data_IF_583447307683
#
_entry.id   IF_583447307683
#
_cell.length_a   1.000
_cell.length_b   1.000
_cell.length_c   1.000
_cell.angle_alpha   90.00
_cell.angle_beta   90.00
_cell.angle_gamma   90.00
#
_symmetry.space_group_name_H-M   'P 1'
#
loop_
_entity.id
_entity.type
_entity.pdbx_description
1 polymer ?
#
# COMPACT_ATOMS: atom_id res chain seq x y z
N UNK A 1 -28.12 19.30 -11.75
CA UNK A 1 -27.72 18.25 -10.45
C UNK A 1 -26.74 17.76 -10.94
N UNK A 2 -25.38 16.99 -10.60
CA UNK A 2 -24.86 16.36 -10.89
C UNK A 2 -24.96 14.92 -9.97
N UNK A 3 -24.18 13.81 -9.88
CA UNK A 3 -24.48 12.58 -9.27
C UNK A 3 -23.08 12.36 -8.74
N UNK A 4 -22.80 13.11 -8.06
CA UNK A 4 -20.98 13.30 -7.51
C UNK A 4 -21.09 12.05 -6.29
N UNK A 5 -19.65 11.48 -6.86
CA UNK A 5 -18.95 10.45 -5.56
C UNK A 5 -17.92 10.95 -5.44
N UNK A 6 -17.13 11.02 -4.05
CA UNK A 6 -16.36 10.97 -3.88
C UNK A 6 -14.90 9.63 -3.07
N UNK A 7 -13.85 9.60 -3.68
CA UNK A 7 -13.14 9.02 -2.94
C UNK A 7 -11.81 9.23 -2.25
N UNK A 8 -11.45 8.95 -1.52
CA UNK A 8 -10.82 8.91 -0.34
C UNK A 8 -9.33 8.21 -0.32
N UNK A 9 -8.03 8.30 -0.43
CA UNK A 9 -7.13 7.30 -0.12
C UNK A 9 -6.46 7.46 1.61
N UNK A 10 -6.29 6.37 2.04
CA UNK A 10 -5.61 6.61 3.67
C UNK A 10 -4.45 5.73 3.70
N UNK A 11 -3.50 6.08 4.72
CA UNK A 11 -2.55 5.48 5.01
C UNK A 11 -2.44 5.73 6.82
N UNK A 12 -1.50 4.33 7.14
CA UNK A 12 -0.80 5.07 8.58
C UNK A 12 0.60 5.54 8.62
N UNK A 13 0.56 7.01 9.03
CA UNK A 13 1.67 7.71 8.87
C UNK A 13 1.96 8.62 10.23
N UNK A 14 3.45 8.73 10.26
CA UNK A 14 3.64 8.87 11.70
C UNK A 14 4.15 10.22 12.01
N UNK A 15 3.56 10.90 12.42
CA UNK A 15 2.99 12.53 12.70
C UNK A 15 4.47 13.32 12.68
N UNK A 16 4.54 14.46 12.22
CA UNK A 16 5.50 15.47 12.46
C UNK A 16 5.66 15.62 13.86
N UNK A 17 6.75 15.37 15.05
CA UNK A 17 6.89 15.71 16.10
C UNK A 17 6.40 14.45 16.78
N UNK A 18 6.37 13.91 16.40
CA UNK A 18 5.80 12.21 17.01
C UNK A 18 6.61 11.82 17.89
N UNK A 19 6.99 11.80 19.00
CA UNK A 19 7.82 11.29 20.37
C UNK A 19 7.68 9.61 20.23
N UNK A 20 6.76 9.22 19.83
CA UNK A 20 6.28 7.75 19.90
C UNK A 20 6.99 7.10 19.22
N UNK A 21 6.97 7.69 18.13
CA UNK A 21 7.07 6.54 17.04
C UNK A 21 5.70 6.18 16.13
N UNK A 22 4.56 6.53 16.93
CA UNK A 22 3.50 6.09 16.65
C UNK A 22 2.66 6.26 15.67
N UNK A 23 2.54 5.76 13.89
CA UNK A 23 1.42 5.26 13.19
C UNK A 23 0.20 5.73 13.50
N UNK A 24 -0.39 6.58 12.65
CA UNK A 24 -2.03 6.92 12.52
C UNK A 24 -2.58 7.41 11.02
N UNK A 25 -3.68 6.35 10.64
CA UNK A 25 -4.47 6.71 9.66
C UNK A 25 -4.23 8.31 9.14
N UNK A 26 -4.21 7.98 7.83
CA UNK A 26 -4.05 10.29 7.69
C UNK A 26 -4.47 9.73 6.10
N UNK A 27 -5.81 10.55 5.72
CA UNK A 27 -6.18 10.75 4.46
C UNK A 27 -4.52 11.48 3.45
N UNK A 28 -4.54 10.73 2.77
CA UNK A 28 -2.81 11.00 1.21
C UNK A 28 -3.63 11.43 0.28
N UNK A 29 -4.48 11.46 -0.38
CA UNK A 29 -5.31 11.41 -1.77
C UNK A 29 -6.51 11.79 -1.26
N UNK A 30 -7.32 12.82 -2.38
CA UNK A 30 -8.69 13.01 -2.62
C UNK A 30 -9.16 13.53 -3.85
N UNK A 31 -9.84 12.69 -4.03
CA UNK A 31 -10.57 12.73 -5.68
C UNK A 31 -11.96 13.03 -5.64
N UNK A 32 -12.54 13.38 -6.43
CA UNK A 32 -14.81 13.44 -6.70
C UNK A 32 -14.28 13.05 -8.36
N UNK A 33 -15.04 12.36 -8.40
CA UNK A 33 -16.31 12.05 -10.00
C UNK A 33 -17.14 12.64 -10.00
N UNK A 34 -17.55 13.12 -11.01
CA UNK A 34 -19.09 13.08 -11.18
C UNK A 34 -19.61 12.24 -12.32
N UNK A 35 -21.06 11.90 -12.11
CA UNK A 35 -21.61 10.65 -12.48
C UNK A 35 -21.36 9.31 -12.36
N UNK A 36 -20.88 9.39 -10.93
CA UNK A 36 -20.39 8.24 -10.39
C UNK A 36 -21.36 7.99 -9.87
N UNK A 37 -22.00 6.53 -9.73
CA UNK A 37 -23.20 5.99 -9.34
C UNK A 37 -23.70 4.59 -9.43
N UNK A 38 -24.36 3.71 -8.80
CA UNK A 38 -24.51 2.53 -9.25
C UNK A 38 -23.72 1.40 -8.91
N UNK A 39 -23.00 0.73 -10.35
CA UNK A 39 -21.48 -0.06 -9.92
C UNK A 39 -20.42 0.44 -10.08
N UNK A 40 -20.66 1.91 -10.38
CA UNK A 40 -19.17 2.75 -11.18
C UNK A 40 -18.11 2.86 -9.88
N UNK A 41 -18.54 3.12 -9.37
CA UNK A 41 -17.57 3.10 -7.79
C UNK A 41 -17.01 2.05 -7.53
N UNK A 42 -17.59 0.48 -7.49
CA UNK A 42 -17.02 -0.16 -7.45
C UNK A 42 -16.09 -0.96 -8.24
N UNK A 43 -16.66 -0.58 -9.77
CA UNK A 43 -15.61 -1.01 -11.12
C UNK A 43 -14.06 0.04 -10.61
N UNK A 44 -14.36 1.33 -10.34
CA UNK A 44 -13.07 2.40 -9.84
C UNK A 44 -12.13 1.33 -8.65
N UNK A 45 -13.05 1.56 -7.57
CA UNK A 45 -12.11 0.24 -6.89
C UNK A 45 -11.32 -1.05 -7.23
N UNK A 46 -11.82 -1.53 -8.09
CA UNK A 46 -11.60 -3.15 -8.89
C UNK A 46 -10.30 -2.44 -9.70
N UNK A 47 -10.66 -1.54 -10.36
CA UNK A 47 -9.38 -0.98 -11.28
C UNK A 47 -8.03 -0.50 -10.72
N UNK A 48 -8.77 0.14 -9.22
CA UNK A 48 -7.50 0.43 -8.65
C UNK A 48 -7.02 -0.11 -7.90
N UNK A 49 -7.64 -1.75 -7.29
CA UNK A 49 -7.00 -2.44 -6.88
C UNK A 49 -6.11 -3.61 -7.41
N UNK A 50 -6.44 -3.40 -9.02
CA UNK A 50 -5.83 -3.92 -9.74
C UNK A 50 -4.58 -3.20 -10.31
N UNK A 51 -4.55 -2.01 -10.02
CA UNK A 51 -3.10 -1.30 -10.28
C UNK A 51 -2.19 -1.59 -9.43
N UNK A 52 -2.82 -1.61 -8.19
CA UNK A 52 -1.85 -1.63 -6.77
C UNK A 52 -1.35 -2.80 -6.62
N UNK A 53 -1.86 -4.12 -7.21
CA UNK A 53 -1.12 -5.62 -7.46
C UNK A 53 0.00 -5.52 -8.33
N UNK A 54 0.30 -4.61 -9.31
CA UNK A 54 1.14 -4.64 -9.89
C UNK A 54 2.68 -3.84 -8.97
N UNK A 55 3.16 -4.73 -8.88
CA UNK A 55 4.60 -3.97 -7.75
C UNK A 55 5.46 -3.05 -8.49
N UNK A 56 5.38 -2.79 -9.80
CA UNK A 56 5.77 -1.36 -10.06
C UNK A 56 5.10 -0.32 -9.28
N UNK A 57 3.86 -0.40 -9.59
CA UNK A 57 3.59 0.85 -8.87
C UNK A 57 3.15 0.66 -7.49
N UNK A 58 3.17 -0.51 -6.80
CA UNK A 58 3.05 -0.76 -5.29
C UNK A 58 4.41 -0.06 -4.55
N UNK A 59 5.45 -0.46 -5.41
CA UNK A 59 6.80 -0.04 -5.01
C UNK A 59 6.89 1.33 -5.18
N UNK A 60 6.86 2.50 -5.76
CA UNK A 60 6.43 3.87 -5.93
C UNK A 60 5.21 4.05 -5.02
N UNK A 61 4.18 3.56 -4.51
CA UNK A 61 3.17 3.77 -3.08
C UNK A 61 3.90 3.69 -2.26
N UNK A 62 4.58 2.89 -1.94
CA UNK A 62 5.30 2.74 -0.47
C UNK A 62 6.23 3.68 -0.33
N UNK A 63 7.03 4.28 -1.31
CA UNK A 63 8.10 5.50 -1.56
C UNK A 63 7.21 6.30 -1.47
N UNK A 64 6.30 6.74 -1.76
CA UNK A 64 5.59 8.13 -1.72
C UNK A 64 5.04 8.15 0.09
N UNK A 65 4.64 6.86 0.55
CA UNK A 65 4.22 6.83 1.78
C UNK A 65 4.86 7.31 2.65
N UNK A 66 6.38 6.36 2.72
CA UNK A 66 7.74 6.57 3.14
C UNK A 66 8.34 8.25 3.41
N UNK A 67 8.30 8.54 2.31
CA UNK A 67 8.58 10.17 2.10
C UNK A 67 7.48 11.32 2.77
N UNK A 68 6.47 10.70 3.31
CA UNK A 68 5.34 11.85 4.35
C UNK A 68 5.61 11.15 5.79
N UNK A 69 6.37 10.45 6.07
CA UNK A 69 6.59 9.74 7.50
C UNK A 69 7.00 11.10 8.37
N UNK A 70 6.65 11.59 9.24
CA UNK A 70 7.09 12.21 10.10
C UNK A 70 7.02 13.95 9.66
N UNK A 71 6.65 13.76 8.21
CA UNK A 71 6.40 15.26 7.26
C UNK A 71 6.12 16.35 8.01
N UNK A 72 4.44 15.39 8.28
CA UNK A 72 3.35 16.42 8.10
C UNK A 72 2.44 16.17 9.60
N UNK A 73 2.10 17.22 10.25
CA UNK A 73 0.92 17.05 11.27
C UNK A 73 -0.34 15.95 11.38
N UNK A 74 -1.06 15.49 12.40
CA UNK A 74 -2.49 15.17 12.15
C UNK A 74 -3.23 15.71 11.59
N UNK A 75 -4.64 15.62 11.27
CA UNK A 75 -5.63 16.46 10.57
C UNK A 75 -5.96 17.49 11.65
N UNK A 76 -5.82 18.78 10.83
CA UNK A 76 -5.66 19.93 11.72
C UNK A 76 -4.56 20.60 12.59
N UNK A 77 -3.77 19.85 12.10
CA UNK A 77 -2.34 20.08 13.09
C UNK A 77 -1.35 20.43 12.10
N UNK A 78 -0.34 21.65 12.44
CA UNK A 78 0.78 21.59 11.49
C UNK A 78 1.90 20.69 11.64
N UNK A 79 2.93 20.73 10.89
CA UNK A 79 2.35 21.06 9.20
C UNK A 79 1.30 20.58 8.36
N UNK A 80 0.90 21.34 7.80
CA UNK A 80 -0.40 20.72 6.84
C UNK A 80 0.22 20.18 5.89
N UNK A 81 -0.74 18.63 5.27
CA UNK A 81 0.01 17.98 3.83
C UNK A 81 -0.62 19.14 2.86
N UNK A 82 0.17 19.05 1.98
CA UNK A 82 -0.45 19.85 0.44
C UNK A 82 -1.25 19.05 0.09
N UNK A 83 -1.67 19.86 -1.10
CA UNK A 83 -3.03 19.54 -1.73
C UNK A 83 -2.61 17.88 -2.63
N UNK A 84 -1.51 17.59 -3.11
CA UNK A 84 -0.74 16.01 -3.83
C UNK A 84 0.78 15.98 -2.62
N UNK A 85 0.17 15.24 -1.88
CA UNK A 85 0.85 14.57 -1.14
C UNK A 85 1.95 13.64 -1.45
N UNK A 86 1.22 12.97 -2.23
CA UNK A 86 1.67 11.28 -2.90
C UNK A 86 1.01 11.84 -4.56
N UNK A 87 0.95 12.43 -5.12
CA UNK A 87 0.74 12.81 -6.39
C UNK A 87 0.70 11.62 -7.48
N UNK A 88 1.65 10.40 -7.52
CA UNK A 88 1.84 9.26 -8.43
C UNK A 88 0.27 8.26 -7.87
N UNK A 89 0.53 8.19 -6.34
CA UNK A 89 -0.99 7.24 -5.75
C UNK A 89 -2.40 7.78 -6.09
N UNK A 90 -2.48 9.56 -6.07
CA UNK A 90 -3.49 10.41 -7.03
C UNK A 90 -3.62 10.23 -8.47
N UNK A 91 -2.74 10.13 -9.01
CA UNK A 91 -2.61 9.72 -10.54
C UNK A 91 -3.07 8.32 -10.77
N UNK A 92 -3.18 7.52 -9.82
CA UNK A 92 -3.37 5.90 -10.36
C UNK A 92 -5.14 5.94 -9.75
N UNK A 93 -5.42 6.71 -9.09
CA UNK A 93 -6.46 6.95 -8.22
C UNK A 93 -7.25 7.50 -9.33
N UNK A 94 -7.26 8.72 -10.03
CA UNK A 94 -7.81 9.62 -10.95
C UNK A 94 -7.76 7.94 -11.91
N UNK A 95 -7.07 7.83 -12.48
CA UNK A 95 -7.27 6.85 -13.62
C UNK A 95 -7.87 5.51 -13.63
N UNK A 96 -7.71 5.19 -12.29
CA UNK A 96 -9.00 4.00 -11.91
C UNK A 96 -10.59 4.55 -12.03
N UNK A 97 -10.68 6.07 -12.22
CA UNK A 97 -12.31 6.58 -11.52
C UNK A 97 -12.59 7.24 -13.17
N UNK A 98 -11.59 7.10 -14.13
CA UNK A 98 -12.23 8.54 -15.36
C UNK A 98 -11.45 7.47 -16.58
N UNK A 99 -11.28 6.38 -16.55
CA UNK A 99 -10.74 5.47 -18.01
C UNK A 99 -10.84 4.22 -17.22
N UNK A 100 -12.12 3.40 -18.43
CA UNK A 100 -12.07 1.91 -18.07
C UNK A 100 -11.75 1.51 -19.97
N UNK A 101 -11.27 0.34 -19.85
CA UNK A 101 -10.87 -0.36 -21.20
C UNK A 101 -11.64 -1.66 -20.80
N UNK A 102 -11.94 -2.29 -20.17
CA UNK A 102 -12.61 -3.38 -20.47
C UNK A 102 -13.76 -4.19 -21.32
N UNK A 103 -14.61 -3.13 -21.69
CA UNK A 103 -14.70 -3.09 -22.84
C UNK A 103 -14.57 -2.33 -24.24
N UNK A 104 -14.06 -3.24 -25.24
CA UNK A 104 -12.62 -2.10 -26.29
C UNK A 104 -14.32 -1.85 -27.27
N UNK A 105 -15.02 -2.48 -27.20
CA UNK A 105 -16.42 -1.76 -28.04
C UNK A 105 -16.52 -0.55 -27.99
N UNK A 106 -17.19 -0.16 -26.61
CA UNK A 106 -17.22 1.10 -26.00
C UNK A 106 -16.34 1.61 -24.50
N UNK A 107 -15.25 2.30 -24.99
CA UNK A 107 -14.13 2.19 -23.77
C UNK A 107 -15.09 3.73 -23.03
N UNK A 108 -14.81 3.60 -21.79
CA UNK A 108 -15.22 4.59 -20.97
C UNK A 108 -14.32 5.53 -21.06
N UNK A 109 -14.25 6.82 -21.17
CA UNK A 109 -13.63 8.43 -20.71
C UNK A 109 -14.77 9.34 -20.29
N UNK A 110 -14.21 9.60 -18.69
CA UNK A 110 -14.97 10.97 -18.33
C UNK A 110 -15.45 11.84 -19.05
N UNK A 111 -14.02 12.02 -19.41
CA UNK A 111 -13.88 13.87 -19.92
C UNK A 111 -13.16 14.40 -19.00
N UNK A 112 -12.93 14.28 -17.52
CA UNK A 112 -12.73 15.22 -16.50
C UNK A 112 -11.14 15.34 -16.77
N UNK A 113 -10.59 16.52 -16.48
CA UNK A 113 -9.63 16.91 -16.48
C UNK A 113 -8.85 16.48 -14.77
N UNK A 114 -7.67 16.18 -14.68
CA UNK A 114 -7.19 15.53 -13.42
C UNK A 114 -7.40 16.85 -12.30
N UNK A 115 -6.68 17.97 -12.55
CA UNK A 115 -6.64 18.91 -11.33
C UNK A 115 -8.03 19.55 -11.20
N UNK A 116 -9.41 19.23 -11.59
CA UNK A 116 -10.55 19.91 -10.97
C UNK A 116 -11.00 18.88 -10.43
N UNK A 117 -10.59 18.01 -10.42
CA UNK A 117 -10.72 16.78 -9.26
C UNK A 117 -10.45 16.28 -8.07
N UNK A 118 -9.22 17.15 -7.71
CA UNK A 118 -8.79 17.03 -6.91
C UNK A 118 -8.85 17.39 -5.61
N UNK A 119 -9.33 17.39 -4.36
CA UNK A 119 -9.59 17.61 -3.05
C UNK A 119 -8.47 17.81 -2.33
N UNK A 120 -8.42 18.55 -1.03
CA UNK A 120 -7.53 18.54 -0.27
C UNK A 120 -7.61 17.12 0.87
N UNK A 121 -6.44 16.63 1.10
CA UNK A 121 -6.37 15.82 2.16
C UNK A 121 -6.49 16.13 3.88
N UNK A 122 -6.54 17.39 3.72
CA UNK A 122 -6.94 18.07 4.95
C UNK A 122 -8.45 17.98 5.25
N UNK A 123 -9.33 18.16 4.15
CA UNK A 123 -10.83 18.22 4.49
C UNK A 123 -11.54 17.34 5.29
N UNK A 124 -12.76 17.21 5.40
CA UNK A 124 -13.37 16.27 5.99
C UNK A 124 -14.25 15.30 4.82
N UNK A 125 -14.36 14.03 5.34
CA UNK A 125 -14.92 13.26 3.58
C UNK A 125 -16.64 13.38 3.59
N UNK A 126 -16.89 14.74 4.61
CA UNK A 126 -18.64 14.83 4.21
C UNK A 126 -17.95 16.71 4.43
N UNK A 127 -17.01 16.99 3.31
CA UNK A 127 -16.90 18.14 3.68
C UNK A 127 -17.15 19.15 2.01
N UNK A 128 -17.77 17.84 1.09
CA UNK A 128 -17.33 18.41 -0.33
C UNK A 128 -18.63 18.07 -0.51
N UNK A 129 -19.47 18.45 -1.86
CA UNK A 129 -20.44 18.09 -2.41
C UNK A 129 -20.81 16.73 -2.44
N UNK A 130 -21.64 16.04 -2.02
CA UNK A 130 -21.18 14.43 -2.30
C UNK A 130 -23.11 13.70 -2.04
N UNK A 131 -23.58 13.38 -3.71
CA UNK A 131 -25.24 12.78 -3.67
C UNK A 131 -25.08 11.31 -3.61
N UNK A 132 -23.94 10.77 -4.21
CA UNK A 132 -24.15 8.96 -4.09
C UNK A 132 -23.28 8.81 -3.26
N UNK A 133 -22.26 8.97 -2.61
CA UNK A 133 -21.28 8.09 -1.81
C UNK A 133 -19.77 8.51 -1.75
N UNK A 134 -19.14 7.64 -0.87
CA UNK A 134 -17.63 7.89 -0.46
C UNK A 134 -17.19 6.81 -0.61
N UNK A 135 -16.17 6.44 -0.95
CA UNK A 135 -15.40 5.84 -1.02
C UNK A 135 -14.42 5.82 -0.16
N UNK A 136 -13.79 4.45 0.68
CA UNK A 136 -12.10 5.10 1.44
C UNK A 136 -11.74 4.15 0.76
N UNK A 137 -10.64 3.90 0.81
CA UNK A 137 -9.11 2.93 0.29
C UNK A 137 -7.91 3.01 1.15
N UNK A 138 -7.80 2.15 1.93
CA UNK A 138 -6.20 2.00 2.95
C UNK A 138 -5.38 1.50 1.91
N UNK A 139 -4.35 2.33 2.13
CA UNK A 139 -3.27 1.87 1.07
C UNK A 139 -1.84 1.61 1.73
N UNK A 140 -1.85 2.06 3.41
CA UNK A 140 -1.05 1.26 3.80
C UNK A 140 -0.19 0.18 3.57
N UNK A 141 -0.56 -0.84 3.36
CA UNK A 141 0.10 -1.74 2.63
C UNK A 141 -0.44 -2.16 0.97
N UNK A 142 -0.17 -1.52 -0.21
CA UNK A 142 -0.59 -1.83 -1.35
C UNK A 142 -1.19 -3.01 -2.05
N UNK A 143 0.27 -4.01 -1.17
CA UNK A 143 0.00 -5.89 -1.14
C UNK A 143 -1.60 -6.37 -0.44
N UNK A 144 -1.46 -6.09 0.45
CA UNK A 144 -2.85 -6.04 1.52
C UNK A 144 -3.82 -5.09 1.35
N UNK A 145 -4.36 -4.30 0.31
CA UNK A 145 -5.45 -2.90 0.45
C UNK A 145 -6.33 -3.49 0.94
N UNK A 146 -6.93 -2.56 1.92
CA UNK A 146 -8.73 -2.22 2.34
C UNK A 146 -9.75 -1.41 1.78
N UNK A 147 -11.02 -1.24 1.85
CA UNK A 147 -11.54 -0.44 1.22
C UNK A 147 -13.18 -0.61 1.91
N UNK A 148 -13.50 0.42 1.98
CA UNK A 148 -15.27 0.82 2.31
C UNK A 148 -15.85 1.63 1.19
N UNK A 149 -17.44 1.83 1.73
CA UNK A 149 -17.86 2.82 0.78
C UNK A 149 -19.18 3.33 2.40
N UNK A 150 -19.36 4.51 1.62
CA UNK A 150 -20.01 5.22 2.70
C UNK A 150 -21.22 6.02 1.96
N UNK A 151 -22.57 5.65 2.85
CA UNK A 151 -23.58 6.42 2.04
C UNK A 151 -24.07 7.93 2.40
N UNK A 152 -23.78 7.52 3.86
CA UNK A 152 -24.23 9.05 4.95
C UNK A 152 -23.67 9.08 6.44
N UNK A 153 -23.44 10.30 7.23
CA UNK A 153 -22.79 9.99 8.17
C UNK A 153 -23.62 9.50 8.99
N UNK A 154 -24.53 9.06 8.88
CA UNK A 154 -24.77 8.17 10.23
C UNK A 154 -25.30 6.76 9.88
N UNK A 155 -24.45 6.31 8.69
CA UNK A 155 -24.38 4.62 8.24
C UNK A 155 -22.41 4.50 8.30
N UNK A 156 -22.74 3.47 9.24
CA UNK A 156 -21.27 3.04 9.34
C UNK A 156 -20.53 2.58 8.14
N UNK A 157 -19.51 2.17 7.78
CA UNK A 157 -18.56 1.36 6.51
C UNK A 157 -19.36 0.21 5.82
N UNK A 158 -19.59 0.15 4.79
CA UNK A 158 -20.42 -1.10 3.93
C UNK A 158 -19.24 -1.67 3.27
N UNK A 159 -19.55 -2.86 2.80
CA UNK A 159 -19.10 -3.68 1.67
C UNK A 159 -19.32 -3.45 0.02
N UNK A 160 -18.99 -4.05 -0.82
CA UNK A 160 -19.52 -4.05 -2.01
C UNK A 160 -20.97 -4.45 -2.24
N UNK A 161 -21.16 -5.41 -1.16
CA UNK A 161 -23.05 -5.65 -1.56
C UNK A 161 -23.74 -4.26 -0.63
N UNK A 162 -23.42 -3.96 0.41
CA UNK A 162 -24.13 -3.08 1.08
C UNK A 162 -24.72 -1.68 0.20
N UNK A 163 -23.26 -1.37 -0.75
CA UNK A 163 -23.07 -0.12 -0.89
C UNK A 163 -24.24 -0.75 -2.38
N UNK A 164 -24.17 -1.57 -3.04
CA UNK A 164 -24.99 -1.82 -4.75
C UNK A 164 -26.29 -2.37 -4.18
N UNK A 165 -26.76 -2.97 -2.70
CA UNK A 165 -27.98 -3.34 -2.80
C UNK A 165 -29.15 -1.62 -2.75
N UNK A 166 -28.51 -1.02 -2.58
CA UNK A 166 -29.28 0.44 -2.36
C UNK A 166 -29.40 1.33 -4.08
N UNK A 167 -28.63 0.19 -5.10
CA UNK A 167 -29.21 0.74 -6.06
C UNK A 167 -29.58 -0.43 -7.15
N UNK A 168 -30.02 -1.62 -7.32
CA UNK A 168 -29.79 -2.78 -7.34
C UNK A 168 -30.65 -3.89 -6.40
N UNK A 169 -31.80 -4.27 -6.66
CA UNK A 169 -32.22 -5.84 -5.99
C UNK A 169 -31.53 -6.70 -6.06
N UNK A 170 -30.14 -6.85 -5.35
CA UNK A 170 -29.13 -7.42 -5.53
C UNK A 170 -29.73 -9.29 -5.29
N UNK A 171 -30.50 -9.21 -4.25
CA UNK A 171 -31.26 -10.57 -3.93
C UNK A 171 -31.90 -11.22 -5.17
N UNK A 172 -32.16 -10.56 -6.14
CA UNK A 172 -33.08 -11.28 -6.41
C UNK A 172 -32.22 -11.35 -8.34
N UNK A 173 -31.26 -10.59 -8.39
CA UNK A 173 -30.17 -10.62 -9.51
C UNK A 173 -29.29 -12.09 -9.07
N UNK A 174 -29.02 -12.12 -7.45
CA UNK A 174 -28.39 -13.78 -6.86
C UNK A 174 -29.20 -14.77 -7.39
N UNK A 175 -30.57 -14.37 -6.65
CA UNK A 175 -31.17 -15.68 -7.21
C UNK A 175 -31.31 -16.42 -8.88
N UNK A 176 -31.67 -15.45 -9.00
CA UNK A 176 -31.43 -15.78 -11.09
C UNK A 176 -30.34 -16.52 -11.29
N UNK A 177 -29.08 -16.18 -10.60
CA UNK A 177 -27.48 -17.39 -10.60
C UNK A 177 -28.07 -18.81 -10.13
N UNK A 178 -28.38 -19.19 -9.35
CA UNK A 178 -28.90 -20.21 -8.68
C UNK A 178 -30.13 -21.45 -8.74
N UNK A 179 -31.04 -20.37 -9.74
CA UNK A 179 -32.58 -21.36 -10.29
C UNK A 179 -32.00 -21.75 -11.42
N UNK A 180 -30.90 -21.92 -11.88
CA UNK A 180 -30.31 -22.83 -13.33
C UNK A 180 -30.68 -24.20 -13.69
N UNK A 181 -31.72 -24.41 -12.87
CA UNK A 181 -32.47 -26.13 -12.89
C UNK A 181 -33.42 -26.06 -14.23
N UNK A 182 -33.28 -26.64 -15.14
CA UNK A 182 -34.20 -27.88 -16.04
C UNK A 182 -35.63 -26.63 -16.76
N UNK A 183 -35.85 -25.97 -16.25
CA UNK A 183 -37.19 -24.99 -16.50
C UNK A 183 -37.41 -24.59 -18.10
N UNK A 184 -37.91 -25.42 -19.28
CA UNK A 184 -37.75 -24.73 -20.20
C UNK A 184 -38.42 -23.08 -20.46
N UNK A 185 -37.49 -22.25 -21.23
CA UNK A 185 -37.84 -21.51 -22.28
C UNK A 185 -38.91 -20.55 -21.50
N UNK A 186 -38.27 -19.81 -20.52
CA UNK A 186 -39.36 -18.34 -19.79
C UNK A 186 -38.09 -17.80 -20.12
N UNK A 187 -38.46 -16.45 -21.04
CA UNK A 187 -37.36 -15.34 -21.30
C UNK A 187 -37.25 -14.78 -20.12
N UNK A 188 -37.94 -14.95 -18.92
CA UNK A 188 -38.32 -13.70 -17.41
C UNK A 188 -36.70 -14.00 -16.87
N UNK A 189 -36.39 -15.20 -17.20
CA UNK A 189 -34.91 -15.66 -16.12
C UNK A 189 -33.75 -15.68 -16.61
N UNK A 190 -33.51 -14.88 -17.77
CA UNK A 190 -32.07 -14.35 -18.10
C UNK A 190 -31.97 -13.10 -17.66
N UNK A 191 -30.43 -12.89 -17.22
CA UNK A 191 -30.29 -11.56 -16.24
C UNK A 191 -29.93 -10.42 -17.65
N UNK A 192 -29.89 -9.30 -17.61
CA UNK A 192 -29.58 -8.51 -18.34
C UNK A 192 -28.08 -7.78 -18.10
N UNK A 193 -27.68 -7.73 -19.26
CA UNK A 193 -26.42 -7.04 -19.16
C UNK A 193 -25.82 -6.31 -18.32
N UNK A 194 -26.72 -5.43 -17.47
CA UNK A 194 -26.35 -4.63 -16.67
C UNK A 194 -26.14 -5.68 -14.98
N UNK A 195 -27.24 -6.25 -15.19
CA UNK A 195 -27.26 -7.56 -13.88
C UNK A 195 -25.89 -8.12 -14.15
N UNK A 196 -25.40 -8.83 -15.04
CA UNK A 196 -24.66 -9.89 -15.10
C UNK A 196 -23.69 -8.76 -14.94
N UNK A 197 -23.20 -7.06 -15.35
CA UNK A 197 -21.95 -6.57 -14.52
C UNK A 197 -22.11 -6.49 -13.38
N UNK A 198 -22.95 -6.05 -12.83
CA UNK A 198 -23.01 -5.37 -11.53
C UNK A 198 -22.38 -7.40 -10.89
N UNK A 199 -23.01 -8.44 -11.07
CA UNK A 199 -22.62 -10.06 -10.19
C UNK A 199 -20.88 -9.68 -10.55
N UNK A 200 -20.57 -9.33 -11.86
CA UNK A 200 -19.31 -9.81 -11.82
C UNK A 200 -18.19 -8.44 -11.30
N UNK A 201 -18.58 -7.04 -10.86
CA UNK A 201 -17.62 -6.34 -10.25
C UNK A 201 -18.44 -6.88 -8.53
N UNK A 202 -19.37 -7.20 -8.14
CA UNK A 202 -19.15 -7.61 -6.64
C UNK A 202 -18.33 -8.74 -6.69
N UNK A 203 -18.41 -10.26 -7.29
CA UNK A 203 -17.80 -11.08 -6.89
C UNK A 203 -15.97 -10.75 -6.79
N UNK A 204 -15.74 -9.54 -8.49
CA UNK A 204 -14.68 -9.12 -7.76
C UNK A 204 -13.13 -8.68 -6.62
N UNK A 205 -14.82 -7.94 -6.21
CA UNK A 205 -14.17 -7.27 -5.02
C UNK A 205 -14.62 -8.64 -3.52
N UNK A 206 -15.18 -9.18 -3.69
CA UNK A 206 -15.69 -10.59 -2.43
C UNK A 206 -14.23 -10.66 -1.97
N UNK A 207 -14.02 -11.10 -0.26
CA UNK A 207 -12.46 -11.35 0.30
C UNK A 207 -12.01 -10.22 -0.02
N UNK A 208 -11.91 -9.14 -0.50
CA UNK A 208 -10.95 -7.83 -0.04
C UNK A 208 -11.34 -7.24 1.29
N UNK A 209 -9.96 -7.58 1.90
CA UNK A 209 -10.02 -6.19 3.84
C UNK A 209 -11.23 -5.28 3.09
N UNK A 210 -11.84 -4.94 4.59
CA UNK A 210 -12.51 -3.98 4.67
C UNK A 210 -12.49 -2.55 5.75
N UNK A 211 -12.47 -1.40 5.40
CA UNK A 211 -12.11 -0.55 6.05
C UNK A 211 -12.42 -0.16 7.27
N UNK A 212 -12.20 -0.30 8.41
CA UNK A 212 -13.27 -0.76 9.58
C UNK A 212 -13.61 1.27 10.40
N UNK A 213 -14.55 1.05 11.07
CA UNK A 213 -14.76 2.31 11.65
C UNK A 213 -14.15 2.79 12.49
N UNK A 214 -12.51 2.13 13.44
CA UNK A 214 -12.14 3.18 13.68
C UNK A 214 -11.05 3.30 13.06
N UNK A 215 -10.53 3.23 11.97
CA UNK A 215 -9.74 3.75 10.74
C UNK A 215 -10.36 5.30 10.15
N UNK A 216 -11.44 4.76 10.24
CA UNK A 216 -12.15 6.46 9.92
C UNK A 216 -12.52 6.86 10.83
N UNK A 217 -12.89 6.62 12.38
CA UNK A 217 -12.62 7.88 13.18
C UNK A 217 -11.31 8.43 13.62
N UNK A 218 -10.16 7.60 13.26
CA UNK A 218 -8.97 8.00 13.66
C UNK A 218 -8.50 8.91 12.55
N UNK A 219 -8.74 8.84 11.09
CA UNK A 219 -8.88 9.91 9.90
C UNK A 219 -9.56 10.81 10.16
N UNK A 220 -10.91 10.71 10.46
CA UNK A 220 -12.13 11.87 10.50
C UNK A 220 -12.68 11.85 11.55
N UNK A 221 -12.01 12.01 13.05
CA UNK A 221 -12.78 11.62 14.66
C UNK A 221 -14.16 12.47 14.60
N UNK A 222 -14.19 13.80 14.12
CA UNK A 222 -15.20 14.48 14.27
C UNK A 222 -16.34 14.07 13.47
N UNK A 223 -15.97 12.90 12.52
CA UNK A 223 -17.40 12.50 11.63
C UNK A 223 -17.83 11.33 11.56
N UNK A 224 -16.51 10.43 12.41
CA UNK A 224 -16.68 8.88 12.35
C UNK A 224 -16.67 8.81 14.39
N UNK A 225 -17.60 8.51 14.75
CA UNK A 225 -17.04 7.79 16.67
C UNK A 225 -17.70 6.48 16.78
N UNK A 226 -16.65 6.25 17.57
CA UNK A 226 -17.59 4.49 17.60
C UNK A 226 -18.62 4.91 18.87
N UNK A 227 -19.28 4.49 18.36
CA UNK A 227 -20.69 4.25 18.95
C UNK A 227 -20.41 4.03 20.37
N UNK A 228 -20.21 4.06 21.55
CA UNK A 228 -19.92 3.28 22.95
C UNK A 228 -21.19 2.16 23.17
N UNK A 229 -21.58 1.64 22.64
CA UNK A 229 -22.64 1.04 22.47
C UNK A 229 -22.74 -0.70 21.72
N UNK A 230 -21.94 -0.98 21.18
CA UNK A 230 -21.45 -2.65 20.54
C UNK A 230 -21.02 -2.85 21.76
N UNK A 231 -20.97 -3.74 22.73
CA UNK A 231 -20.65 -4.82 23.07
C UNK A 231 -20.91 -5.71 22.10
N UNK A 232 -20.46 -5.88 21.25
CA UNK A 232 -20.71 -7.12 20.36
C UNK A 232 -19.46 -8.39 20.05
N UNK A 233 -19.62 -9.30 20.85
CA UNK A 233 -18.53 -10.38 20.67
C UNK A 233 -16.60 -9.64 20.56
N UNK A 234 -16.48 -9.55 22.02
CA UNK A 234 -14.95 -9.85 22.51
C UNK A 234 -14.62 -10.95 22.16
N UNK A 235 -14.29 -11.52 20.50
CA UNK A 235 -12.93 -12.44 19.92
C UNK A 235 -12.31 -11.48 19.05
N UNK A 236 -12.61 -10.40 18.59
CA UNK A 236 -11.60 -9.63 17.70
C UNK A 236 -10.36 -8.81 19.01
N UNK A 237 -10.54 -8.29 19.91
CA UNK A 237 -9.92 -7.67 21.15
C UNK A 237 -8.81 -8.35 21.93
N UNK A 238 -8.70 -9.88 21.44
CA UNK A 238 -7.54 -10.52 22.13
C UNK A 238 -6.10 -10.32 21.48
N UNK A 239 -6.46 -9.32 20.38
CA UNK A 239 -5.21 -9.38 19.94
C UNK A 239 -4.29 -8.03 19.64
N UNK A 240 -5.09 -7.11 20.08
CA UNK A 240 -4.29 -5.88 20.00
C UNK A 240 -3.96 -5.10 21.40
N UNK A 241 -3.94 -5.71 22.23
CA UNK A 241 -2.99 -5.49 23.76
C UNK A 241 -2.52 -7.21 24.43
N UNK A 242 -1.78 -7.24 23.63
CA UNK A 242 -0.52 -8.24 23.26
C UNK A 242 0.34 -6.72 23.75
N UNK A 243 0.92 -6.18 24.15
CA UNK A 243 2.24 -5.87 24.28
C UNK A 243 3.05 -6.90 23.55
N UNK A 244 3.82 -6.86 22.39
CA UNK A 244 4.63 -8.24 22.38
C UNK A 244 5.51 -7.44 23.25
N UNK A 245 5.64 -8.46 24.57
CA UNK A 245 6.87 -8.21 25.50
C UNK A 245 8.01 -8.89 24.44
N UNK A 246 8.58 -7.53 23.77
CA UNK A 246 9.69 -7.59 22.90
C UNK A 246 10.36 -8.39 23.12
N UNK A 247 10.71 -9.44 22.39
CA UNK A 247 12.00 -10.56 22.62
C UNK A 247 12.95 -10.03 23.45
N UNK A 248 13.37 -10.78 24.03
CA UNK A 248 14.60 -10.27 25.31
C UNK A 248 15.89 -10.13 23.91
N UNK A 249 15.84 -11.39 22.99
CA UNK A 249 16.73 -10.87 21.45
C UNK A 249 16.37 -10.28 20.40
N UNK A 250 15.39 -9.72 21.05
CA UNK A 250 15.25 -8.32 19.59
C UNK A 250 15.38 -7.09 20.72
N UNK A 251 15.07 -7.30 21.64
CA UNK A 251 15.88 -5.84 22.44
C UNK A 251 17.27 -5.92 22.67
N UNK A 252 18.05 -7.24 22.62
CA UNK A 252 19.64 -7.50 22.60
C UNK A 252 20.10 -7.55 21.03
N UNK A 253 19.84 -6.83 19.92
CA UNK A 253 20.30 -7.23 18.67
C UNK A 253 20.17 -5.72 18.37
N UNK A 254 19.75 -4.75 18.64
CA UNK A 254 20.28 -3.76 18.55
C UNK A 254 21.20 -3.22 18.51
N UNK A 255 21.53 -3.61 20.12
CA UNK A 255 22.70 -3.06 20.99
C UNK A 255 23.72 -3.77 20.60
N UNK A 256 23.75 -4.93 19.98
CA UNK A 256 24.78 -5.87 19.90
C UNK A 256 25.43 -5.84 18.09
N UNK A 257 24.66 -5.28 17.31
CA UNK A 257 24.80 -4.93 15.87
C UNK A 257 25.65 -3.60 16.80
N UNK A 258 25.00 -2.85 17.18
CA UNK A 258 25.86 -1.52 17.71
C UNK A 258 27.53 -1.52 18.29
N UNK A 259 27.65 -2.54 19.19
CA UNK A 259 28.72 -3.00 19.50
C UNK A 259 29.63 -3.50 18.73
N UNK A 260 29.18 -3.62 17.88
CA UNK A 260 29.72 -5.20 17.00
C UNK A 260 30.42 -4.07 15.85
N UNK A 261 29.74 -3.17 15.23
CA UNK A 261 29.67 -1.76 14.48
C UNK A 261 30.80 -0.76 15.23
N UNK A 262 31.12 -1.02 16.59
CA UNK A 262 31.92 0.20 17.47
C UNK A 262 33.13 -0.33 17.26
N UNK A 263 33.02 -2.08 17.79
CA UNK A 263 34.41 -2.48 17.45
C UNK A 263 34.94 -3.13 16.61
N UNK A 264 34.81 -3.09 15.15
CA UNK A 264 35.00 -3.49 13.85
C UNK A 264 34.72 -5.28 13.98
N UNK A 265 34.42 -5.69 14.67
CA UNK A 265 34.38 -7.61 15.05
C UNK A 265 32.76 -7.88 14.46
N UNK A 266 32.13 -7.78 13.50
CA UNK A 266 30.39 -8.08 12.69
C UNK A 266 30.90 -10.00 12.70
N UNK A 267 31.80 -10.73 13.23
CA UNK A 267 31.73 -11.99 13.14
C UNK A 267 30.93 -12.63 13.82
N UNK A 268 30.57 -12.49 14.92
CA UNK A 268 29.70 -13.20 15.83
C UNK A 268 28.13 -12.68 15.36
N UNK A 269 27.78 -11.69 14.70
CA UNK A 269 26.52 -11.02 13.94
C UNK A 269 26.49 -12.21 12.98
N UNK A 270 27.55 -12.62 12.35
CA UNK A 270 27.14 -13.31 10.96
C UNK A 270 27.06 -14.77 11.30
N UNK A 271 27.01 -15.02 12.66
CA UNK A 271 26.92 -16.20 12.59
C UNK A 271 25.27 -16.69 13.06
N UNK A 272 24.66 -15.57 13.53
CA UNK A 272 23.75 -15.18 14.11
C UNK A 272 22.44 -14.98 13.21
N UNK A 273 22.89 -13.99 11.49
CA UNK A 273 22.15 -13.86 10.52
C UNK A 273 21.40 -15.50 9.64
N UNK A 274 22.06 -16.54 9.82
CA UNK A 274 21.49 -17.69 9.37
C UNK A 274 20.44 -18.43 10.06
N UNK A 275 19.87 -17.44 11.40
CA UNK A 275 19.10 -18.20 12.20
C UNK A 275 17.53 -17.75 11.45
N UNK A 276 16.56 -18.39 11.86
CA UNK A 276 15.26 -18.32 11.35
C UNK A 276 14.79 -17.08 12.07
N UNK A 277 14.21 -15.63 11.51
CA UNK A 277 13.43 -14.87 12.03
C UNK A 277 14.68 -13.88 12.15
N UNK A 278 16.24 -13.94 12.72
CA UNK A 278 17.06 -13.19 13.17
C UNK A 278 17.69 -11.86 11.76
N UNK A 279 17.55 -12.46 10.81
CA UNK A 279 18.38 -11.78 9.78
C UNK A 279 17.13 -10.66 9.51
N UNK A 280 16.01 -10.70 9.61
CA UNK A 280 15.78 -9.04 9.50
C UNK A 280 14.97 -8.25 10.84
N UNK A 281 15.44 -8.52 11.90
CA UNK A 281 15.94 -7.78 12.95
C UNK A 281 17.25 -7.05 12.71
N UNK A 282 18.55 -8.04 12.50
CA UNK A 282 19.69 -7.17 12.27
C UNK A 282 19.43 -6.24 11.03
N UNK A 283 18.98 -6.44 9.94
CA UNK A 283 18.37 -5.80 9.29
C UNK A 283 18.19 -4.95 9.11
N UNK A 284 16.93 -4.34 9.81
CA UNK A 284 16.16 -3.78 10.41
C UNK A 284 17.10 -2.49 11.66
N UNK A 285 18.28 -3.11 11.97
CA UNK A 285 18.53 -2.14 12.80
C UNK A 285 19.77 -1.80 12.28
N UNK A 286 19.94 -2.16 11.26
CA UNK A 286 21.68 -1.64 10.32
C UNK A 286 20.67 -0.57 9.52
N UNK A 287 19.67 -1.01 8.96
CA UNK A 287 18.90 0.59 8.25
C UNK A 287 18.21 1.15 8.80
N UNK A 288 18.62 1.38 10.57
CA UNK A 288 18.41 2.67 11.11
C UNK A 288 19.44 4.09 11.39
N UNK A 289 20.71 3.10 10.85
CA UNK A 289 22.10 4.05 10.64
C UNK A 289 22.32 4.65 9.98
N UNK A 290 22.26 6.66 10.17
CA UNK A 290 22.52 7.08 8.89
C UNK A 290 24.00 8.07 9.78
N UNK A 291 24.81 8.36 9.16
CA UNK A 291 25.61 7.55 7.68
C UNK A 291 25.65 6.41 8.20
N UNK A 292 25.47 5.14 7.18
CA UNK A 292 25.73 3.90 6.89
C UNK A 292 27.58 3.92 7.39
N UNK A 293 27.57 3.01 8.49
CA UNK A 293 29.04 2.70 8.68
C UNK A 293 29.65 2.05 7.65
N UNK A 294 31.04 1.67 7.10
CA UNK A 294 31.74 1.39 6.46
C UNK A 294 31.92 0.09 7.05
N UNK A 295 31.74 -0.15 7.53
CA UNK A 295 32.43 -1.79 8.80
C UNK A 295 30.58 -2.76 8.85
N UNK A 296 29.49 -2.28 8.71
CA UNK A 296 28.58 -2.72 8.47
C UNK A 296 28.13 -3.45 7.01
N UNK A 297 29.16 -3.18 5.97
CA UNK A 297 28.95 -3.41 4.15
C UNK A 297 29.51 -4.90 4.28
N UNK A 298 30.03 -5.43 5.06
CA UNK A 298 30.74 -6.91 5.37
C UNK A 298 29.34 -7.54 5.96
N UNK A 299 28.48 -7.27 6.63
CA UNK A 299 27.30 -7.61 7.34
C UNK A 299 26.23 -7.83 6.06
N UNK A 300 26.15 -6.73 6.07
CA UNK A 300 24.95 -6.13 5.10
C UNK A 300 25.47 -7.21 3.91
N UNK A 301 26.07 -7.42 3.44
CA UNK A 301 26.59 -8.26 2.09
C UNK A 301 26.23 -9.62 2.56
N UNK A 302 26.62 -10.04 3.41
CA UNK A 302 25.90 -11.82 3.76
C UNK A 302 24.65 -11.50 3.93
N UNK A 303 23.84 -10.54 4.76
CA UNK A 303 22.47 -10.53 4.34
C UNK A 303 21.91 -10.71 3.54
N UNK A 304 22.39 -9.31 2.46
CA UNK A 304 21.50 -9.55 0.72
C UNK A 304 22.10 -10.88 0.17
N UNK A 305 23.60 -11.65 0.55
CA UNK A 305 23.85 -13.00 -0.16
C UNK A 305 22.63 -14.34 0.38
N UNK A 306 22.04 -14.32 1.66
CA UNK A 306 20.76 -14.80 2.10
C UNK A 306 19.98 -14.54 1.62
N UNK A 307 19.56 -12.80 1.53
CA UNK A 307 18.22 -12.44 0.51
C UNK A 307 18.03 -13.39 -0.93
N UNK A 308 19.24 -12.96 -1.39
CA UNK A 308 19.00 -13.30 -2.67
C UNK A 308 19.09 -15.46 -2.80
N UNK A 309 19.59 -15.44 -2.09
CA UNK A 309 19.21 -17.17 -2.14
C UNK A 309 18.11 -17.64 -1.26
N UNK A 310 17.63 -17.10 -0.68
CA UNK A 310 15.79 -17.18 0.07
C UNK A 310 14.92 -17.20 -0.91
N UNK A 311 14.60 -16.04 -1.79
CA UNK A 311 13.94 -14.72 -2.41
C UNK A 311 14.25 -14.74 -3.74
N UNK A 312 15.11 -14.49 -4.09
CA UNK A 312 15.27 -13.94 -5.72
C UNK A 312 16.20 -13.61 -5.98
N UNK A 313 17.33 -14.65 -6.80
CA UNK A 313 18.67 -14.62 -6.93
C UNK A 313 19.13 -13.84 -7.91
N UNK A 314 17.99 -13.09 -8.58
CA UNK A 314 18.14 -12.08 -9.76
C UNK A 314 18.18 -10.90 -9.57
N UNK A 315 17.49 -10.78 -8.56
CA UNK A 315 17.42 -8.76 -8.49
C UNK A 315 17.84 -8.53 -6.95
N UNK A 316 18.94 -7.69 -7.00
CA UNK A 316 19.64 -7.27 -5.65
C UNK A 316 18.96 -5.96 -5.52
N UNK A 317 17.90 -5.82 -4.27
CA UNK A 317 17.72 -4.66 -3.27
C UNK A 317 17.67 -4.09 -2.64
N UNK A 318 18.81 -2.64 -2.97
CA UNK A 318 19.21 -1.56 -1.72
C UNK A 318 18.38 -0.68 -1.55
N UNK A 319 16.85 -0.80 -1.79
CA UNK A 319 16.02 0.25 -1.63
C UNK A 319 15.94 0.48 -0.25
N UNK A 320 16.02 -0.33 0.63
CA UNK A 320 15.86 -0.10 1.80
C UNK A 320 16.90 0.38 3.15
N UNK A 321 18.01 0.70 2.13
CA UNK A 321 19.19 1.34 3.19
C UNK A 321 19.43 2.96 2.36
N UNK A 322 18.50 4.16 2.31
CA UNK A 322 18.61 4.98 1.87
C UNK A 322 19.98 5.90 2.09
N UNK A 323 20.44 5.28 3.02
CA UNK A 323 22.09 5.98 3.78
C UNK A 323 23.14 5.91 3.36
N UNK A 324 23.28 4.47 2.40
CA UNK A 324 24.28 4.13 1.51
C UNK A 324 25.00 5.11 1.01
N UNK A 325 26.68 5.31 0.82
CA UNK A 325 27.56 6.10 0.04
C UNK A 325 27.48 5.52 -1.12
N UNK A 326 27.70 6.07 -2.27
CA UNK A 326 28.49 5.60 -3.58
C UNK A 326 29.46 4.53 -3.93
N UNK A 327 30.36 4.47 -2.89
CA UNK A 327 31.30 4.33 -2.88
C UNK A 327 30.88 2.50 -2.29
N UNK A 328 30.16 2.90 -0.97
CA UNK A 328 29.41 1.44 -0.59
C UNK A 328 28.36 0.95 -1.54
N UNK A 329 27.88 1.54 -2.14
CA UNK A 329 26.82 0.52 -2.98
C UNK A 329 27.68 -0.01 -4.20
N UNK A 330 28.89 0.27 -4.43
CA UNK A 330 29.55 0.16 -5.40
C UNK A 330 30.80 -1.72 -4.94
N UNK A 331 31.13 -1.21 -3.39
CA UNK A 331 31.20 -2.19 -2.73
C UNK A 331 30.48 -3.23 -2.72
N UNK A 332 29.15 -2.97 -2.59
CA UNK A 332 28.16 -3.77 -2.04
C UNK A 332 27.89 -4.51 -3.40
N UNK A 333 27.68 -4.26 -4.77
CA UNK A 333 27.35 -4.64 -5.80
C UNK A 333 29.14 -5.54 -6.46
N UNK A 334 29.97 -4.87 -6.48
CA UNK A 334 31.00 -5.88 -6.89
C UNK A 334 31.37 -7.10 -6.11
N UNK A 335 31.31 -6.85 -4.66
CA UNK A 335 31.22 -8.38 -4.00
C UNK A 335 30.24 -9.07 -4.41
N UNK A 336 28.90 -8.71 -4.57
CA UNK A 336 27.77 -9.55 -4.65
C UNK A 336 27.86 -10.17 -6.48
N UNK A 337 28.60 -9.72 -6.98
CA UNK A 337 28.36 -9.53 -8.38
C UNK A 337 29.90 -11.00 -8.49
N UNK A 338 30.39 -11.21 -7.75
CA UNK A 338 31.64 -12.20 -7.90
C UNK A 338 30.93 -13.24 -7.12
N UNK A 339 30.42 -13.63 -6.36
CA UNK A 339 29.07 -14.68 -5.53
C UNK A 339 28.17 -14.94 -6.58
N UNK A 340 27.64 -13.78 -7.07
CA UNK A 340 26.28 -14.63 -7.83
C UNK A 340 26.68 -13.95 -9.37
N UNK A 341 26.45 -14.47 -10.71
CA UNK A 341 26.97 -14.27 -11.52
C UNK A 341 25.99 -13.64 -12.14
N UNK A 342 24.49 -13.94 -11.70
CA UNK A 342 23.06 -14.01 -12.70
C UNK A 342 22.23 -12.47 -12.18
N UNK A 343 22.88 -11.52 -11.26
CA UNK A 343 22.29 -10.38 -10.82
C UNK A 343 21.89 -9.86 -12.28
N UNK A 344 20.18 -9.70 -12.62
CA UNK A 344 19.79 -8.91 -13.69
C UNK A 344 19.08 -7.81 -13.51
N UNK A 345 18.85 -7.37 -12.27
CA UNK A 345 17.82 -5.81 -11.84
C UNK A 345 18.82 -5.45 -10.52
N UNK A 346 18.81 -4.19 -10.34
CA UNK A 346 19.28 -3.90 -8.83
C UNK A 346 18.39 -2.79 -9.04
N UNK A 347 17.88 -2.41 -7.72
CA UNK A 347 17.16 -1.26 -7.55
C UNK A 347 17.73 -0.61 -6.24
N UNK A 348 17.77 0.62 -6.25
CA UNK A 348 18.11 2.25 -5.87
C UNK A 348 17.49 2.65 -5.66
N UNK A 349 15.61 2.29 -5.44
CA UNK A 349 15.10 3.59 -4.89
C UNK A 349 14.84 3.85 -3.55
N UNK A 350 14.75 5.34 -3.36
CA UNK A 350 15.13 5.60 -2.36
C UNK A 350 16.07 6.27 -1.54
N UNK A 351 17.49 6.04 -2.54
CA UNK A 351 18.85 6.28 -2.55
C UNK A 351 19.17 7.66 -2.90
N UNK A 352 19.19 8.55 -1.44
CA UNK A 352 18.99 10.15 -1.70
C UNK A 352 20.71 10.50 -1.67
N UNK A 353 21.63 9.84 -2.13
CA UNK A 353 22.99 10.04 -1.39
C UNK A 353 24.06 9.16 -2.97
N UNK A 354 23.03 8.73 -4.25
CA UNK A 354 23.16 8.21 -5.20
C UNK A 354 23.20 8.88 -6.82
N UNK A 355 24.30 9.58 -7.23
CA UNK A 355 24.12 10.06 -8.75
C UNK A 355 24.44 9.39 -9.87
N UNK A 356 23.65 10.12 -10.65
CA UNK A 356 23.97 9.39 -12.04
C UNK A 356 25.62 9.35 -12.48
N UNK A 357 26.49 9.35 -11.61
CA UNK A 357 27.86 8.78 -12.48
C UNK A 357 28.02 7.86 -11.47
N UNK A 358 27.30 7.54 -10.44
CA UNK A 358 27.43 6.29 -9.57
C UNK A 358 26.87 5.40 -9.89
N UNK A 359 25.39 5.56 -10.54
CA UNK A 359 24.76 4.62 -11.71
C UNK A 359 25.65 3.91 -12.55
N UNK A 360 26.00 5.12 -13.25
CA UNK A 360 27.21 4.80 -14.78
C UNK A 360 28.15 3.61 -14.41
N UNK A 361 29.02 3.82 -12.75
CA UNK A 361 29.80 2.97 -12.97
C UNK A 361 29.11 1.47 -12.39
N UNK A 362 28.14 1.99 -11.35
CA UNK A 362 27.75 0.09 -10.87
C UNK A 362 27.28 -0.77 -12.24
N UNK A 363 26.89 -0.15 -13.46
CA UNK A 363 26.57 -0.34 -14.91
C UNK A 363 28.00 -1.02 -15.30
N UNK A 364 28.95 -0.66 -15.33
CA UNK A 364 30.40 -1.10 -15.74
C UNK A 364 30.80 -2.35 -14.79
N UNK A 365 30.46 -2.53 -13.63
CA UNK A 365 30.89 -3.44 -12.79
C UNK A 365 30.59 -4.90 -13.76
N UNK A 366 31.80 -5.96 -14.06
CA UNK A 366 31.54 -7.45 -15.17
C UNK A 366 30.40 -8.39 -14.31
N UNK A 367 29.40 -8.10 -15.11
CA UNK A 367 28.82 -9.56 -14.75
C UNK A 367 29.52 -10.71 -15.88
N UNK A 368 30.42 -11.29 -15.09
CA UNK A 368 31.32 -12.34 -15.84
C UNK A 368 30.12 -13.67 -16.82
N UNK A 369 30.17 -13.20 -17.87
CA UNK A 369 29.43 -14.59 -18.73
C UNK A 369 29.80 -15.88 -18.14
N UNK A 370 28.93 -16.95 -17.85
CA UNK A 370 29.08 -18.16 -17.20
C UNK A 370 29.78 -19.02 -18.91
N UNK A 371 30.79 -19.66 -18.42
CA UNK A 371 31.65 -20.36 -19.91
C UNK A 371 30.18 -21.45 -20.38
N UNK A 372 30.40 -21.16 -21.18
CA UNK A 372 29.79 -22.66 -22.33
C UNK A 372 30.31 -23.40 -22.17
N UNK A 373 30.07 -24.91 -20.97
CA UNK A 373 30.46 -26.32 -21.58
C UNK A 373 29.46 -27.05 -21.52
#
# INVERSE_FOLDING_TARGET
MGQRHQVFVIARLVPHGSTTGQAFYRCIAAHHHQFCYGSLPLRGVNRFLALLRNENNASIIRDEIRRVQGVYGRRGESPYMPLMPCPYTLFLLSLAWNVDMGDLEQPYFSGAGFDSCVFSPNMGSFAGDNDDGITVIDVTDPADPAYCFIRSRRSGPVDMRGYVRHYYNLDAIMKKREGGGDAEDDDTTKRTPLESAVVEVVAALEGVRLVTLGMLAEVWPHEYKPHDNEAITDNAERQAEANPITSLVELSIAPAVEHSLSTDDTSELEGIVWQPGKAELVKKALMARNPFPDNGISLLVKLLEHDLESTNPFILDLSFYPSLSPEQVLRVVTTLSKTFLDIKSLNLTGNHNISTSTVAEVLKVPVTPSYLA
#
